data_IF_033297271312
#
_entry.id   IF_033297271312
#
_cell.length_a   1.000
_cell.length_b   1.000
_cell.length_c   1.000
_cell.angle_alpha   90.00
_cell.angle_beta   90.00
_cell.angle_gamma   90.00
#
_symmetry.space_group_name_H-M   'P 1'
#
loop_
_entity.id
_entity.type
_entity.pdbx_description
1 polymer ?
#
# COMPACT_ATOMS: atom_id res chain seq x y z
N UNK A 1 -13.40 -2.71 -5.42
CA UNK A 1 -12.73 -1.38 -5.47
C UNK A 1 -11.94 -1.82 -4.33
N UNK A 2 -10.44 -1.07 -4.69
CA UNK A 2 -9.48 -0.65 -3.76
C UNK A 2 -9.30 0.58 -2.62
N UNK A 3 -9.29 0.38 -1.68
CA UNK A 3 -9.17 1.77 -0.66
C UNK A 3 -7.98 1.91 -0.20
N UNK A 4 -7.29 3.20 -0.58
CA UNK A 4 -6.31 2.82 -0.12
C UNK A 4 -6.02 4.00 1.13
N UNK A 5 -5.66 3.94 2.24
CA UNK A 5 -6.05 4.66 3.75
C UNK A 5 -4.95 5.14 4.11
N UNK A 6 -4.50 6.00 4.12
CA UNK A 6 -3.10 7.03 4.53
C UNK A 6 -3.76 8.66 4.72
N UNK A 7 -2.29 9.43 5.64
CA UNK A 7 -2.67 10.58 5.53
C UNK A 7 -2.33 11.45 4.16
N UNK A 8 -3.40 12.96 3.87
CA UNK A 8 -3.09 13.75 3.11
C UNK A 8 -1.66 14.09 2.65
N UNK A 9 -0.41 13.06 2.61
CA UNK A 9 0.48 13.73 2.56
C UNK A 9 1.77 12.08 1.23
N UNK A 10 2.19 12.78 1.12
CA UNK A 10 3.08 11.99 -0.04
C UNK A 10 3.62 10.03 1.14
N UNK A 11 4.37 10.62 1.53
CA UNK A 11 5.23 9.60 2.88
C UNK A 11 5.38 8.35 2.28
N UNK A 12 5.06 7.20 2.96
CA UNK A 12 4.64 6.03 2.75
C UNK A 12 4.13 5.49 1.48
N UNK A 13 2.65 6.23 1.43
CA UNK A 13 1.94 6.05 0.23
C UNK A 13 2.33 6.50 -1.67
N UNK A 14 2.96 7.19 -1.30
CA UNK A 14 3.48 7.97 -3.13
C UNK A 14 3.69 6.88 -4.07
N UNK A 15 4.53 5.99 -3.14
CA UNK A 15 5.10 4.89 -4.37
C UNK A 15 3.87 4.13 -4.56
N UNK A 16 3.17 3.96 -3.69
CA UNK A 16 1.80 2.85 -3.55
C UNK A 16 0.53 3.39 -4.45
N UNK A 17 0.45 4.70 -4.21
CA UNK A 17 -0.40 5.65 -5.40
C UNK A 17 -0.11 5.67 -6.96
N UNK A 18 1.62 5.56 -7.07
CA UNK A 18 1.82 5.66 -8.59
C UNK A 18 1.77 4.39 -9.31
N UNK A 19 1.59 3.18 -8.47
CA UNK A 19 1.69 1.63 -8.69
C UNK A 19 0.50 1.67 -8.84
N UNK A 20 -0.81 1.93 -8.15
CA UNK A 20 -2.13 1.64 -8.10
C UNK A 20 -2.67 2.41 -9.70
N UNK A 21 -2.17 3.77 -9.55
CA UNK A 21 -2.78 4.60 -10.95
C UNK A 21 -2.23 3.81 -12.15
N UNK A 22 -0.99 3.40 -12.53
CA UNK A 22 -0.26 2.57 -13.43
C UNK A 22 -1.34 1.54 -13.56
N UNK A 23 -1.75 0.76 -12.66
CA UNK A 23 -2.36 -0.50 -12.77
C UNK A 23 -4.01 -0.39 -13.76
N UNK A 24 -4.19 0.56 -13.80
CA UNK A 24 -5.78 0.58 -14.60
C UNK A 24 -6.97 -0.07 -13.23
N UNK A 25 -7.04 -0.37 -12.47
CA UNK A 25 -7.50 -0.61 -11.13
C UNK A 25 -8.31 0.04 -10.37
N UNK A 26 -9.55 -0.09 -10.22
CA UNK A 26 -10.68 0.93 -9.69
C UNK A 26 -10.38 1.08 -8.37
N UNK A 27 -9.80 2.13 -7.87
CA UNK A 27 -9.45 2.16 -6.19
C UNK A 27 -9.55 3.63 -6.21
N UNK A 28 -9.32 4.02 -4.91
CA UNK A 28 -9.82 5.52 -4.07
C UNK A 28 -8.65 5.93 -2.96
N UNK A 29 -8.43 7.00 -3.07
CA UNK A 29 -7.40 7.25 -2.06
C UNK A 29 -7.92 8.11 -0.83
N UNK A 30 -7.95 7.31 0.04
CA UNK A 30 -8.78 7.40 0.95
C UNK A 30 -7.91 8.58 2.23
N UNK A 31 -8.06 9.68 1.99
CA UNK A 31 -6.68 10.21 2.90
C UNK A 31 -7.95 10.47 4.38
N UNK A 32 -7.20 9.82 5.52
CA UNK A 32 -7.70 9.99 6.65
C UNK A 32 -6.77 11.39 7.65
N UNK A 33 -7.67 11.99 8.66
CA UNK A 33 -6.95 12.75 9.59
C UNK A 33 -6.41 11.81 10.99
N UNK A 34 -5.77 12.77 11.57
CA UNK A 34 -5.38 12.08 12.65
C UNK A 34 -6.35 11.49 14.09
N UNK A 35 -7.29 12.20 14.27
CA UNK A 35 -8.88 11.50 14.27
C UNK A 35 -9.31 10.52 14.16
N UNK A 36 -9.43 10.31 12.59
CA UNK A 36 -9.63 9.06 11.75
C UNK A 36 -8.93 8.05 11.81
N UNK A 37 -8.13 8.33 11.85
CA UNK A 37 -6.45 6.97 12.12
C UNK A 37 -6.99 6.42 13.44
N UNK A 38 -7.16 7.41 15.09
CA UNK A 38 -6.78 7.27 16.13
C UNK A 38 -8.25 6.29 16.50
N UNK A 39 -9.74 6.53 15.56
CA UNK A 39 -10.88 6.18 15.90
C UNK A 39 -10.94 4.48 14.74
N UNK A 40 -10.18 4.57 13.84
CA UNK A 40 -9.68 3.16 12.77
C UNK A 40 -8.95 2.50 14.19
N UNK A 41 -7.82 2.94 14.96
CA UNK A 41 -7.38 1.88 15.53
C UNK A 41 -7.85 1.35 16.81
N UNK A 42 -8.66 2.29 17.43
CA UNK A 42 -9.75 1.89 18.49
C UNK A 42 -10.21 0.57 18.01
N UNK A 43 -11.42 0.39 16.95
CA UNK A 43 -12.21 0.21 16.30
C UNK A 43 -11.18 -1.12 15.69
N UNK A 44 -10.06 -1.47 15.63
CA UNK A 44 -9.35 -2.82 14.95
C UNK A 44 -9.75 -2.72 13.67
N UNK A 45 -9.34 -1.40 12.98
CA UNK A 45 -9.52 -1.92 11.79
C UNK A 45 -7.95 -1.25 10.82
N UNK A 46 -7.33 -1.46 12.07
CA UNK A 46 -5.51 -1.38 11.46
C UNK A 46 -4.55 -2.73 11.98
N UNK A 47 -4.55 -3.68 10.87
CA UNK A 47 -3.99 -4.93 11.39
C UNK A 47 -2.92 -4.78 12.49
N UNK A 48 -1.78 -3.30 12.34
CA UNK A 48 -0.72 -3.47 13.04
C UNK A 48 -1.02 -2.03 13.85
N UNK A 49 -2.25 -1.65 13.50
CA UNK A 49 -2.34 -0.06 14.44
C UNK A 49 -1.75 0.72 13.71
N UNK A 50 -0.95 1.05 12.74
CA UNK A 50 -0.43 1.97 11.28
C UNK A 50 -1.50 1.90 10.16
N UNK A 51 -1.02 3.22 9.55
CA UNK A 51 -1.28 3.22 8.01
C UNK A 51 0.24 3.31 6.88
N UNK A 52 0.26 2.94 5.76
CA UNK A 52 -0.58 2.79 5.03
C UNK A 52 -1.55 1.43 5.21
N UNK A 53 -2.74 1.40 5.13
CA UNK A 53 -3.75 0.01 4.58
C UNK A 53 -4.01 -0.30 3.27
N UNK A 54 -4.32 -0.95 2.79
CA UNK A 54 -4.70 -1.27 1.44
C UNK A 54 -5.91 -2.06 1.96
N UNK A 55 -7.65 -1.58 1.54
CA UNK A 55 -8.84 -2.39 1.48
C UNK A 55 -8.94 -3.06 0.40
N UNK A 56 -9.39 -4.05 0.28
CA UNK A 56 -9.57 -4.94 -1.14
C UNK A 56 -10.83 -5.76 -0.77
N UNK A 57 -10.97 -6.16 -1.72
CA UNK A 57 -12.53 -7.02 -1.86
C UNK A 57 -12.26 -8.36 -1.06
N UNK A 58 -11.01 -8.88 -1.06
CA UNK A 58 -10.52 -9.94 0.13
C UNK A 58 -10.07 -9.74 1.09
N UNK A 59 -10.15 -8.33 1.59
CA UNK A 59 -9.47 -8.38 3.43
C UNK A 59 -8.68 -7.12 2.98
N UNK A 60 -7.79 -6.69 4.48
CA UNK A 60 -7.21 -5.64 4.51
C UNK A 60 -5.78 -5.75 4.37
N UNK A 61 -4.68 -5.05 3.38
CA UNK A 61 -3.49 -5.22 3.45
C UNK A 61 -2.38 -4.36 4.40
N UNK A 62 -1.96 -4.87 5.28
CA UNK A 62 -0.89 -4.06 6.08
C UNK A 62 0.32 -3.90 5.50
N UNK A 63 1.00 -3.24 5.66
CA UNK A 63 2.99 -2.87 5.92
C UNK A 63 3.08 -2.35 4.19
N UNK A 64 3.44 -1.11 3.87
CA UNK A 64 3.70 -0.34 2.66
C UNK A 64 4.52 -0.65 2.00
N UNK A 65 5.57 -1.34 2.35
CA UNK A 65 5.81 -2.54 1.41
C UNK A 65 5.64 -4.03 0.81
N UNK A 66 4.54 -4.22 1.62
CA UNK A 66 3.32 -5.43 1.08
C UNK A 66 2.78 -5.12 -0.32
N UNK A 67 1.84 -3.97 0.54
CA UNK A 67 0.98 -2.94 -0.78
C UNK A 67 1.77 -2.54 -2.01
N UNK A 68 2.97 -1.94 -1.67
CA UNK A 68 3.74 -1.94 -3.05
C UNK A 68 3.60 -2.82 -3.55
N UNK A 69 4.14 -4.12 -3.24
CA UNK A 69 4.50 -5.46 -3.81
C UNK A 69 2.73 -5.72 -4.87
N UNK A 70 2.10 -5.29 -3.99
CA UNK A 70 0.48 -6.32 -4.21
C UNK A 70 0.48 -5.28 -5.66
N UNK A 71 0.38 -3.56 -5.44
CA UNK A 71 -0.10 -2.64 -6.43
C UNK A 71 0.74 -3.07 -7.43
N UNK A 72 2.01 -3.25 -7.63
CA UNK A 72 2.88 -3.25 -8.46
C UNK A 72 2.87 -4.76 -9.42
N UNK A 73 2.25 -5.45 -8.81
CA UNK A 73 1.54 -7.06 -9.54
C UNK A 73 0.51 -6.43 -10.31
N UNK A 74 -0.63 -5.86 -9.38
CA UNK A 74 -1.58 -5.35 -10.36
C UNK A 74 -1.62 -4.58 -11.67
N UNK A 75 -0.10 -3.65 -11.67
CA UNK A 75 0.57 -3.21 -12.70
C UNK A 75 1.17 -3.23 -13.55
N UNK A 76 1.66 -4.98 -13.85
CA UNK A 76 2.09 -5.61 -14.16
C UNK A 76 3.95 -5.36 -14.28
N UNK A 77 4.54 -4.89 -12.74
CA UNK A 77 5.43 -4.31 -12.85
C UNK A 77 6.69 -5.30 -12.41
N UNK A 78 5.91 -6.03 -11.82
CA UNK A 78 6.99 -7.06 -10.81
C UNK A 78 7.36 -8.04 -11.83
N UNK A 79 8.60 -8.59 -12.04
CA UNK A 79 9.13 -9.79 -12.95
C UNK A 79 8.53 -11.14 -12.49
N UNK A 80 8.20 -12.03 -13.53
CA UNK A 80 8.35 -13.18 -13.29
C UNK A 80 9.25 -14.09 -12.47
N UNK A 81 10.25 -13.55 -13.31
CA UNK A 81 11.66 -14.72 -12.86
C UNK A 81 11.81 -14.50 -11.72
N UNK A 82 12.22 -15.52 -11.00
CA UNK A 82 12.41 -15.09 -9.48
C UNK A 82 13.70 -14.26 -9.39
N UNK A 83 14.61 -14.45 -9.80
CA UNK A 83 16.38 -13.47 -9.39
C UNK A 83 15.67 -11.96 -10.01
N UNK A 84 15.17 -11.69 -10.88
CA UNK A 84 13.99 -10.47 -11.14
C UNK A 84 13.04 -9.83 -10.15
N UNK A 85 13.05 -10.77 -9.76
CA UNK A 85 11.23 -10.38 -8.84
C UNK A 85 12.40 -10.33 -7.40
N UNK A 86 13.19 -11.19 -6.85
CA UNK A 86 14.10 -10.63 -5.67
C UNK A 86 14.69 -9.40 -6.12
N UNK A 87 15.41 -8.55 -6.94
CA UNK A 87 16.10 -7.71 -7.00
C UNK A 87 15.10 -6.58 -6.88
N UNK A 88 13.76 -6.46 -7.66
CA UNK A 88 12.84 -6.06 -7.26
C UNK A 88 12.35 -5.81 -5.48
N UNK A 89 12.03 -6.55 -5.02
CA UNK A 89 11.90 -6.94 -3.57
C UNK A 89 12.93 -6.35 -2.82
N UNK A 90 14.23 -6.56 -3.15
CA UNK A 90 15.93 -5.35 -2.81
C UNK A 90 15.45 -4.57 -2.93
N UNK A 91 15.28 -3.34 -3.49
CA UNK A 91 15.12 -2.25 -4.14
C UNK A 91 14.03 -1.84 -3.24
N UNK A 92 12.99 -2.19 -3.36
CA UNK A 92 11.50 -2.30 -2.38
C UNK A 92 11.92 -2.29 -1.18
N UNK A 93 12.78 -2.75 -0.68
CA UNK A 93 12.69 -3.44 0.98
C UNK A 93 14.32 -2.30 1.14
N UNK A 94 14.86 -1.78 0.61
CA UNK A 94 16.30 -1.24 0.89
C UNK A 94 15.43 0.39 0.60
N UNK A 95 14.59 0.72 0.58
CA UNK A 95 13.44 1.95 0.36
C UNK A 95 13.05 2.64 2.00
N UNK A 96 13.10 1.24 2.87
CA UNK A 96 12.58 1.28 3.60
C UNK A 96 13.64 1.43 5.12
N UNK A 97 13.14 2.34 6.43
CA UNK A 97 12.06 3.13 6.39
C UNK A 97 12.42 4.47 6.25
N UNK A 98 11.78 5.27 5.38
CA UNK A 98 11.90 6.33 4.51
C UNK A 98 11.17 7.70 5.34
#
# INVERSE_FOLDING_TARGET
>A
MLRLVYFPSPGRAEAIRIALSLSGADWEDASIDGARFQAMKEAGDLPWGMVPVLQTPDGTIAESSAILRYAGRLAGLVPEDPYQSAKADEFIDGMEPL
#
